data_IF_855093206416
#
_entry.id   IF_855093206416
#
_cell.length_a   1.000
_cell.length_b   1.000
_cell.length_c   1.000
_cell.angle_alpha   90.00
_cell.angle_beta   90.00
_cell.angle_gamma   90.00
#
_symmetry.space_group_name_H-M   'P 1'
#
loop_
_entity.id
_entity.type
_entity.pdbx_description
1 polymer ?
#
# COMPACT_ATOMS: atom_id res chain seq x y z
N UNK A 1 7.92 -48.75 15.58
CA UNK A 1 6.19 -47.72 15.76
C UNK A 1 6.99 -46.42 16.37
N UNK A 2 7.75 -46.15 17.58
CA UNK A 2 8.70 -44.57 17.45
C UNK A 2 9.14 -44.22 16.52
N UNK A 3 9.54 -44.43 15.47
CA UNK A 3 10.15 -44.19 14.45
C UNK A 3 9.26 -43.61 13.33
N UNK A 4 7.91 -43.99 12.91
CA UNK A 4 7.18 -43.68 12.08
C UNK A 4 6.67 -42.32 13.04
N UNK A 5 5.79 -42.32 13.99
CA UNK A 5 5.45 -41.30 14.78
C UNK A 5 6.22 -39.64 14.89
N UNK A 6 7.86 -40.16 14.75
CA UNK A 6 8.27 -38.91 14.50
C UNK A 6 8.75 -38.11 13.10
N UNK A 7 7.89 -39.28 11.86
CA UNK A 7 8.57 -38.92 11.04
C UNK A 7 6.88 -38.27 10.98
N UNK A 8 5.90 -38.65 11.17
CA UNK A 8 5.04 -38.43 11.44
C UNK A 8 4.09 -36.57 11.89
N UNK A 9 4.80 -36.67 12.97
CA UNK A 9 5.33 -35.10 13.61
C UNK A 9 5.87 -33.99 12.97
N UNK A 10 7.22 -34.67 12.22
CA UNK A 10 8.15 -33.32 11.51
C UNK A 10 7.53 -32.87 10.12
N UNK A 11 6.16 -33.82 9.64
CA UNK A 11 5.41 -33.29 8.14
C UNK A 11 4.45 -32.74 9.19
N UNK A 12 4.29 -32.35 10.14
CA UNK A 12 2.59 -31.74 10.66
C UNK A 12 3.23 -30.17 10.99
N UNK A 13 4.88 -30.20 11.25
CA UNK A 13 5.61 -28.62 11.57
C UNK A 13 6.09 -28.28 10.66
N UNK A 14 6.08 -28.82 9.22
CA UNK A 14 6.76 -27.85 8.18
C UNK A 14 5.30 -27.81 7.16
N UNK A 15 3.66 -27.68 7.83
CA UNK A 15 2.74 -26.95 7.53
C UNK A 15 2.01 -25.86 7.60
N UNK A 16 2.93 -25.01 8.78
CA UNK A 16 2.76 -23.90 9.29
C UNK A 16 3.45 -22.71 8.77
N UNK A 17 3.81 -22.76 7.41
CA UNK A 17 4.81 -22.05 6.97
C UNK A 17 3.48 -21.07 5.95
N UNK A 18 2.56 -19.80 6.63
CA UNK A 18 1.60 -19.40 6.28
C UNK A 18 2.60 -18.34 5.22
N UNK A 19 1.95 -18.37 4.15
CA UNK A 19 2.73 -17.38 3.03
C UNK A 19 1.79 -16.05 2.91
N UNK A 20 2.28 -15.06 3.72
CA UNK A 20 1.62 -13.87 3.61
C UNK A 20 2.04 -13.25 2.34
N UNK A 21 1.12 -13.38 0.86
CA UNK A 21 1.12 -12.87 -0.44
C UNK A 21 0.79 -11.29 0.70
N UNK A 22 1.49 -10.07 0.51
CA UNK A 22 1.10 -8.98 -0.08
C UNK A 22 0.57 -8.89 -1.19
N UNK A 23 -0.88 -7.86 -1.38
CA UNK A 23 -1.54 -7.24 -2.29
C UNK A 23 -0.49 -6.30 -3.22
N UNK A 24 -0.30 -6.45 -4.58
CA UNK A 24 0.54 -5.79 -5.17
C UNK A 24 -0.49 -4.75 -6.01
N UNK A 25 0.01 -3.28 -5.69
CA UNK A 25 -1.04 -2.48 -6.53
C UNK A 25 0.34 -1.16 -7.67
N UNK A 26 0.16 -0.09 -7.36
CA UNK A 26 0.67 1.37 -7.81
C UNK A 26 0.21 2.06 -7.08
N UNK A 27 1.48 3.00 -6.65
CA UNK A 27 1.42 4.11 -6.41
C UNK A 27 1.78 5.44 -6.98
N UNK A 28 1.07 6.41 -6.67
CA UNK A 28 1.61 8.01 -7.46
C UNK A 28 1.74 8.37 -6.02
N UNK A 29 1.74 9.88 -6.35
CA UNK A 29 1.48 10.68 -4.98
C UNK A 29 0.60 12.26 -5.59
N UNK A 30 0.36 13.00 -4.93
CA UNK A 30 -0.63 14.61 -5.00
C UNK A 30 0.24 15.24 -3.68
N UNK A 31 -0.15 16.25 -3.75
CA UNK A 31 0.25 17.78 -3.20
C UNK A 31 -1.12 18.65 -2.92
N UNK A 32 -1.69 18.53 -2.97
CA UNK A 32 -3.39 18.71 -2.41
C UNK A 32 -3.92 18.25 -1.61
N UNK A 33 -3.96 18.30 -0.40
CA UNK A 33 -5.19 17.62 0.61
C UNK A 33 -5.97 17.70 1.00
N UNK A 34 -6.32 19.21 1.06
CA UNK A 34 -7.82 19.47 1.34
C UNK A 34 -8.41 20.13 -0.31
N UNK A 35 -9.33 20.14 0.23
CA UNK A 35 -10.62 19.05 0.41
C UNK A 35 -10.45 18.02 0.03
N UNK A 36 -11.02 16.79 0.84
CA UNK A 36 -10.11 15.28 0.76
C UNK A 36 -12.11 14.88 0.96
N UNK A 37 -12.17 13.87 -0.12
CA UNK A 37 -13.67 13.10 -0.14
C UNK A 37 -14.45 12.19 1.15
N UNK A 38 -13.36 12.28 2.14
CA UNK A 38 -13.78 12.04 3.65
C UNK A 38 -14.26 12.73 4.68
N UNK A 39 -13.41 13.89 4.36
CA UNK A 39 -13.12 14.79 5.66
C UNK A 39 -13.20 15.95 4.90
N UNK A 40 -13.57 16.57 4.12
CA UNK A 40 -13.93 18.48 3.26
C UNK A 40 -12.51 18.77 3.56
N UNK A 41 -12.80 20.22 4.76
CA UNK A 41 -11.21 21.15 4.51
C UNK A 41 -10.49 20.48 6.10
N UNK A 42 -11.14 19.34 6.86
CA UNK A 42 -10.25 19.05 7.39
C UNK A 42 -8.72 18.42 7.60
N UNK A 43 -8.08 19.09 8.00
CA UNK A 43 -6.60 18.68 8.29
C UNK A 43 -6.13 17.28 8.31
N UNK A 44 -5.97 16.00 7.73
CA UNK A 44 -5.62 14.80 8.15
C UNK A 44 -4.40 14.53 8.45
N UNK A 45 -3.04 15.17 8.37
CA UNK A 45 -1.74 14.84 8.19
C UNK A 45 -1.28 14.67 7.16
N UNK A 46 -0.06 14.08 7.06
CA UNK A 46 0.76 14.02 5.56
C UNK A 46 1.17 12.36 5.32
N UNK A 47 1.13 11.76 6.23
CA UNK A 47 0.82 10.43 5.71
C UNK A 47 -0.88 9.65 5.36
N UNK A 48 -1.41 10.02 4.28
CA UNK A 48 -2.59 9.91 4.19
C UNK A 48 -2.18 9.37 2.50
N UNK A 49 -3.22 9.08 2.11
CA UNK A 49 -3.45 8.49 0.68
C UNK A 49 -5.02 8.51 0.06
N UNK A 50 -5.22 8.90 -1.10
CA UNK A 50 -6.56 8.81 -2.10
C UNK A 50 -6.91 7.25 -2.62
N UNK A 51 -8.07 6.84 -2.50
CA UNK A 51 -7.76 5.55 -3.00
C UNK A 51 -8.57 4.81 -4.34
N UNK A 52 -8.20 4.03 -5.33
CA UNK A 52 -8.89 4.04 -6.69
C UNK A 52 -9.80 3.53 -6.04
N UNK A 53 -11.14 3.59 -7.13
CA UNK A 53 -12.49 3.29 -6.74
C UNK A 53 -12.64 2.08 -6.56
N UNK A 54 -12.27 0.78 -7.01
CA UNK A 54 -12.57 0.10 -6.52
C UNK A 54 -11.90 -0.56 -4.88
N UNK A 55 -10.79 0.51 -4.70
CA UNK A 55 -10.37 0.28 -2.66
C UNK A 55 -11.45 1.33 -1.84
N UNK A 56 -11.52 2.46 -2.77
CA UNK A 56 -12.34 3.55 -1.93
C UNK A 56 -13.67 3.01 -1.43
N UNK A 57 -14.21 1.94 -2.33
CA UNK A 57 -15.77 1.21 -2.07
C UNK A 57 -16.67 1.79 -1.55
N UNK A 58 -16.84 3.02 -2.61
CA UNK A 58 -18.16 4.19 -1.96
C UNK A 58 -18.21 5.17 -0.84
N UNK A 59 -16.79 4.77 -0.58
CA UNK A 59 -16.59 5.73 0.65
C UNK A 59 -16.25 4.99 1.76
N UNK A 60 -16.45 3.69 1.69
CA UNK A 60 -16.22 2.61 3.11
C UNK A 60 -15.08 2.50 3.49
N UNK A 61 -14.14 2.98 2.56
CA UNK A 61 -12.70 2.72 3.12
C UNK A 61 -11.98 4.39 3.54
N UNK A 62 -12.53 5.21 4.10
CA UNK A 62 -12.61 6.58 4.49
C UNK A 62 -11.59 5.88 6.38
N UNK A 63 -10.72 6.31 6.22
CA UNK A 63 -10.00 5.86 7.70
C UNK A 63 -9.21 4.65 7.93
N UNK A 64 -9.54 3.73 6.90
CA UNK A 64 -8.77 2.86 6.93
C UNK A 64 -7.20 2.95 7.21
N UNK A 65 -6.58 1.89 7.44
CA UNK A 65 -5.16 2.36 7.78
C UNK A 65 -4.23 1.30 7.01
N UNK A 66 -3.14 1.72 5.95
CA UNK A 66 -2.57 0.20 5.32
C UNK A 66 -1.20 0.99 5.39
N UNK A 67 -0.55 -0.49 5.53
CA UNK A 67 1.01 -0.71 5.42
C UNK A 67 1.28 -0.81 3.61
N UNK A 68 2.33 0.01 3.46
CA UNK A 68 2.52 0.66 1.82
C UNK A 68 3.87 0.30 1.96
N UNK A 69 4.04 -0.80 0.74
CA UNK A 69 6.01 -0.69 0.34
C UNK A 69 6.14 -0.87 -1.03
N UNK A 70 7.16 0.28 -1.09
CA UNK A 70 7.53 0.08 -2.68
C UNK A 70 8.31 -1.13 -3.11
N UNK A 71 7.89 -2.09 -3.83
CA UNK A 71 8.37 -3.29 -4.48
C UNK A 71 9.27 -2.53 -5.72
N UNK A 72 8.93 -2.28 -6.63
CA UNK A 72 9.99 -1.75 -7.76
C UNK A 72 9.28 -0.18 -8.78
N UNK A 73 10.22 0.16 -9.60
CA UNK A 73 9.88 1.02 -10.71
C UNK A 73 8.81 0.43 -11.61
N UNK A 74 7.90 1.36 -12.78
CA UNK A 74 7.55 1.01 -13.43
C UNK A 74 7.84 2.13 -14.68
N UNK A 75 9.19 2.72 -14.62
CA UNK A 75 10.00 3.33 -15.44
C UNK A 75 11.73 3.29 -15.33
N UNK A 76 12.27 3.99 -16.36
CA UNK A 76 13.90 3.90 -16.17
C UNK A 76 14.46 4.27 -15.11
N UNK A 77 13.62 4.93 -14.33
CA UNK A 77 14.41 5.76 -13.10
C UNK A 77 14.98 5.00 -12.34
N UNK A 78 16.46 5.32 -12.02
CA UNK A 78 17.08 4.78 -11.34
C UNK A 78 17.09 4.57 -10.05
N UNK A 79 17.13 3.28 -8.63
CA UNK A 79 16.66 3.34 -7.44
C UNK A 79 14.99 4.05 -7.07
N UNK A 80 14.28 3.30 -7.44
CA UNK A 80 12.90 3.98 -7.52
C UNK A 80 12.10 3.77 -6.24
N UNK A 81 12.82 2.78 -5.49
CA UNK A 81 12.20 2.92 -4.05
C UNK A 81 13.72 2.90 -3.56
N UNK A 82 13.12 3.36 -1.97
CA UNK A 82 14.15 3.95 -1.01
C UNK A 82 14.12 2.92 0.27
N UNK A 83 13.86 1.86 -0.17
CA UNK A 83 13.21 1.05 1.22
C UNK A 83 12.28 1.62 2.14
N UNK A 84 12.18 0.85 3.09
CA UNK A 84 11.22 1.07 4.26
C UNK A 84 9.68 0.60 4.51
N UNK A 85 9.26 1.06 4.94
CA UNK A 85 7.22 0.50 4.65
C UNK A 85 6.53 2.22 5.30
N UNK A 86 5.72 2.37 5.19
CA UNK A 86 4.48 3.51 5.54
C UNK A 86 3.42 3.20 6.29
N UNK A 87 2.90 3.35 6.98
CA UNK A 87 1.36 3.24 7.18
C UNK A 87 0.61 4.34 7.34
N UNK A 88 -0.11 4.58 5.86
CA UNK A 88 -1.34 5.36 5.39
C UNK A 88 -2.92 5.58 6.06
N UNK A 89 -3.70 6.28 5.68
CA UNK A 89 -4.34 6.37 6.45
C UNK A 89 -4.97 6.90 4.94
N UNK A 90 -6.16 6.15 4.57
CA UNK A 90 -7.19 6.61 3.22
C UNK A 90 -8.69 7.92 4.07
N UNK A 91 -8.12 9.38 2.89
CA UNK A 91 -8.35 10.17 3.37
C UNK A 91 -9.19 10.41 2.02
N UNK A 92 -9.08 10.32 0.81
CA UNK A 92 -9.78 10.94 -0.37
C UNK A 92 -9.84 9.31 -1.11
N UNK A 93 -10.73 10.00 -2.53
CA UNK A 93 -11.10 9.18 -3.70
C UNK A 93 -9.77 9.92 -4.28
N UNK A 94 -9.49 8.74 -5.49
CA UNK A 94 -9.04 8.48 -6.75
C UNK A 94 -9.81 8.09 -8.31
N UNK A 95 -10.68 8.72 -8.88
CA UNK A 95 -11.20 8.31 -9.58
C UNK A 95 -10.52 8.21 -11.07
N UNK A 96 -10.85 6.89 -11.62
CA UNK A 96 -10.64 7.51 -12.87
C UNK A 96 -11.42 8.27 -14.04
N UNK A 97 -10.58 9.17 -15.19
CA UNK A 97 -9.84 8.40 -15.63
C UNK A 97 -8.48 9.42 -14.99
N UNK A 98 -9.01 10.42 -14.36
CA UNK A 98 -8.36 11.36 -13.34
C UNK A 98 -6.72 10.81 -13.09
N UNK A 99 -7.28 9.57 -11.94
CA UNK A 99 -6.06 9.02 -11.45
C UNK A 99 -6.24 7.37 -11.58
N UNK A 100 -5.05 6.86 -12.24
CA UNK A 100 -4.33 5.36 -12.67
C UNK A 100 -3.65 4.77 -11.56
N UNK A 101 -3.74 4.94 -10.29
CA UNK A 101 -3.07 4.63 -9.16
C UNK A 101 -4.11 3.70 -8.69
N UNK A 102 -3.55 2.51 -7.66
CA UNK A 102 -4.32 1.68 -6.81
C UNK A 102 -4.45 2.66 -5.47
N UNK A 103 -3.41 3.36 -4.95
CA UNK A 103 -3.13 4.00 -3.77
C UNK A 103 -3.00 5.33 -4.49
N UNK A 104 -3.45 6.93 -4.71
CA UNK A 104 -2.40 7.93 -4.61
C UNK A 104 -1.47 8.56 -3.30
N UNK A 105 -0.25 8.44 -3.04
CA UNK A 105 0.14 8.72 -1.77
C UNK A 105 0.05 10.72 -1.80
N UNK A 106 0.05 10.72 -0.45
CA UNK A 106 0.81 12.32 -0.07
C UNK A 106 2.04 12.05 -0.21
N UNK A 107 2.72 13.11 -1.04
CA UNK A 107 4.15 13.74 -1.10
C UNK A 107 5.14 13.11 -0.27
N UNK A 108 5.14 12.93 1.23
CA UNK A 108 5.60 12.82 2.54
C UNK A 108 5.81 11.08 2.19
N UNK A 109 4.21 10.30 2.48
CA UNK A 109 4.17 9.14 2.16
C UNK A 109 5.11 8.09 1.10
N UNK A 110 4.66 8.94 -0.32
CA UNK A 110 5.61 8.62 -1.38
C UNK A 110 6.96 8.46 -0.98
N UNK A 111 7.33 9.80 -0.74
CA UNK A 111 9.11 10.11 -0.64
C UNK A 111 9.60 9.29 0.46
N UNK A 112 9.04 8.52 1.51
CA UNK A 112 9.42 8.27 2.59
C UNK A 112 9.63 5.82 2.23
N UNK A 113 9.25 6.21 0.56
CA UNK A 113 9.30 4.35 0.21
C UNK A 113 9.87 4.64 -1.31
N UNK A 114 9.87 5.79 -1.65
CA UNK A 114 9.87 6.04 -2.74
C UNK A 114 10.69 6.83 -3.78
N UNK A 115 11.87 7.02 -5.01
CA UNK A 115 12.20 8.35 -5.53
C UNK A 115 10.80 8.60 -6.46
N UNK A 116 10.84 10.58 -5.96
CA UNK A 116 10.00 11.30 -6.69
C UNK A 116 9.95 11.32 -7.88
N UNK A 117 11.42 11.19 -8.55
CA UNK A 117 11.42 11.34 -9.83
C UNK A 117 10.72 10.31 -10.52
N UNK A 118 10.76 8.85 -10.19
CA UNK A 118 10.21 7.74 -10.85
C UNK A 118 8.40 7.89 -10.67
N UNK A 119 7.91 8.78 -9.89
CA UNK A 119 6.20 9.69 -10.56
C UNK A 119 5.41 8.05 -10.45
N UNK A 120 5.70 6.92 -10.40
CA UNK A 120 4.76 5.52 -10.22
C UNK A 120 5.49 4.00 -9.65
N UNK A 121 5.40 4.03 -8.35
CA UNK A 121 5.98 3.05 -8.37
C UNK A 121 5.23 1.31 -8.03
N UNK A 122 5.53 0.58 -8.31
CA UNK A 122 5.08 -0.85 -7.65
C UNK A 122 5.08 -0.98 -6.25
N UNK A 123 3.70 -1.41 -5.59
CA UNK A 123 4.09 -1.51 -4.29
C UNK A 123 3.17 -2.67 -3.60
N UNK A 124 3.61 -3.21 -2.35
CA UNK A 124 2.71 -3.85 -1.45
C UNK A 124 2.01 -3.30 -1.19
N UNK A 125 0.72 -3.52 -0.12
CA UNK A 125 0.04 -2.85 0.58
C UNK A 125 -0.86 -3.80 1.44
N UNK A 126 -1.29 -3.63 2.89
CA UNK A 126 -2.12 -4.62 3.13
C UNK A 126 -2.99 -3.41 4.50
N UNK A 127 -4.40 -3.83 4.40
CA UNK A 127 -4.90 -3.45 5.60
C UNK A 127 -4.21 -3.63 7.33
N UNK A 128 -4.20 -2.81 7.90
CA UNK A 128 -3.84 -2.83 9.28
C UNK A 128 -5.30 -3.18 10.48
#
# INVERSE_FOLDING_TARGET
>A
MARVGILLAAALLLGLVSASHAIEGTATFYTVYTPSACYGFQDQGTMIAAASDGLWDGGRACGRMYTVRCVRGTNAVPNPCNGGTVTVKIVDRCPSPGCTSTLDLSREAFAAIGNLDAGRIVIDYNQV
#
